data_IF_465869779100
#
_entry.id   IF_465869779100
#
_cell.length_a   1.000
_cell.length_b   1.000
_cell.length_c   1.000
_cell.angle_alpha   90.00
_cell.angle_beta   90.00
_cell.angle_gamma   90.00
#
_symmetry.space_group_name_H-M   'P 1'
#
loop_
_entity.id
_entity.type
_entity.pdbx_description
1 polymer ?
#
# COMPACT_ATOMS: atom_id res chain seq x y z
N UNK A 1 16.67 -2.51 -10.95
CA UNK A 1 15.47 -3.46 -10.59
C UNK A 1 14.86 -3.65 -11.19
N UNK A 2 13.91 -5.07 -11.40
CA UNK A 2 13.09 -5.39 -12.14
C UNK A 2 11.59 -4.70 -11.72
N UNK A 3 11.37 -4.20 -12.83
CA UNK A 3 9.72 -3.40 -12.60
C UNK A 3 8.36 -4.30 -13.22
N UNK A 4 8.77 -4.49 -14.32
CA UNK A 4 8.04 -5.83 -14.79
C UNK A 4 7.27 -6.99 -14.52
N UNK A 5 6.25 -6.80 -14.13
CA UNK A 5 5.26 -8.05 -13.21
C UNK A 5 5.59 -7.63 -11.60
N UNK A 6 6.29 -6.68 -11.47
CA UNK A 6 5.93 -6.38 -9.32
C UNK A 6 4.88 -5.72 -9.26
N UNK A 7 4.03 -6.70 -8.34
CA UNK A 7 2.61 -6.01 -7.88
C UNK A 7 2.77 -4.75 -6.97
N UNK A 8 3.82 -5.17 -6.02
CA UNK A 8 3.76 -4.11 -5.46
C UNK A 8 4.27 -2.64 -6.19
N UNK A 9 4.71 -2.59 -7.57
CA UNK A 9 4.45 -1.71 -8.10
C UNK A 9 3.20 -1.18 -9.00
N UNK A 10 2.54 -2.29 -9.09
CA UNK A 10 1.19 -2.02 -9.88
C UNK A 10 0.13 -1.58 -8.89
N UNK A 11 0.35 -1.76 -7.69
CA UNK A 11 -0.24 -1.30 -6.35
C UNK A 11 -0.59 0.35 -6.13
N UNK A 12 1.13 0.43 -6.04
CA UNK A 12 1.47 1.69 -5.96
C UNK A 12 0.75 3.03 -7.07
N UNK A 13 1.06 2.29 -8.29
CA UNK A 13 0.45 2.66 -9.72
C UNK A 13 -1.14 3.24 -9.49
N UNK A 14 -1.79 2.10 -9.50
CA UNK A 14 -3.22 2.14 -10.02
C UNK A 14 -3.94 2.24 -8.46
N UNK A 15 -3.63 1.82 -6.74
CA UNK A 15 -4.33 1.96 -5.90
C UNK A 15 -4.13 3.69 -5.38
N UNK A 16 -2.61 3.82 -4.49
CA UNK A 16 -1.81 4.81 -4.07
C UNK A 16 -1.49 6.08 -4.92
N UNK A 17 -1.18 5.89 -5.99
CA UNK A 17 -1.53 7.09 -6.68
C UNK A 17 -2.53 7.84 -6.68
N UNK A 18 -3.74 7.01 -7.02
CA UNK A 18 -4.74 7.49 -7.68
C UNK A 18 -5.82 7.96 -6.20
N UNK A 19 -5.16 7.18 -5.08
CA UNK A 19 -5.59 8.13 -4.26
C UNK A 19 -5.11 9.10 -3.24
N UNK A 20 -3.82 9.33 -3.26
CA UNK A 20 -2.97 10.40 -2.43
C UNK A 20 -2.38 11.48 -3.70
N UNK A 21 -2.09 10.61 -4.77
CA UNK A 21 -1.37 11.45 -5.97
C UNK A 21 0.17 11.42 -5.50
N UNK A 22 0.78 11.19 -4.39
CA UNK A 22 2.11 10.99 -4.16
C UNK A 22 2.54 9.38 -3.32
N UNK A 23 3.49 8.94 -2.81
CA UNK A 23 3.80 7.88 -2.09
C UNK A 23 5.05 9.14 -1.21
N UNK A 24 4.73 8.85 -0.04
CA UNK A 24 6.33 9.35 0.97
C UNK A 24 6.53 8.13 1.73
N UNK A 25 7.93 7.65 0.84
CA UNK A 25 9.39 6.97 1.60
C UNK A 25 10.23 6.90 2.60
N UNK A 26 10.43 6.55 3.28
CA UNK A 26 11.22 6.49 4.33
C UNK A 26 12.59 5.76 3.86
N UNK A 27 13.21 6.35 3.75
CA UNK A 27 14.75 5.55 3.34
C UNK A 27 15.18 4.98 4.80
N UNK A 28 15.80 3.82 5.11
CA UNK A 28 16.59 3.00 6.09
C UNK A 28 17.76 2.94 6.22
N UNK A 29 18.63 3.78 5.22
CA UNK A 29 20.04 4.11 5.49
C UNK A 29 20.26 4.92 5.45
N UNK A 30 19.62 5.86 5.47
CA UNK A 30 19.61 7.93 5.55
C UNK A 30 19.09 8.33 6.65
N UNK A 31 17.93 7.98 6.98
CA UNK A 31 17.11 8.33 7.67
C UNK A 31 15.94 9.34 7.35
N UNK A 32 16.48 9.64 6.04
CA UNK A 32 15.70 10.77 5.15
C UNK A 32 14.30 10.22 4.58
N UNK A 33 13.56 11.01 4.36
CA UNK A 33 12.73 11.20 3.63
C UNK A 33 11.98 11.26 2.07
N UNK A 34 11.90 10.72 1.63
CA UNK A 34 11.62 11.37 0.13
C UNK A 34 10.26 11.03 -0.46
N UNK A 35 9.68 12.10 -0.93
CA UNK A 35 8.04 12.54 -1.56
C UNK A 35 8.23 11.79 -2.78
N UNK A 36 7.15 10.83 -3.58
CA UNK A 36 7.29 11.05 -4.62
C UNK A 36 5.89 11.61 -5.75
N UNK A 37 6.02 12.47 -6.13
CA UNK A 37 4.78 13.35 -6.56
C UNK A 37 4.18 12.42 -8.35
N UNK A 38 5.01 11.88 -8.40
CA UNK A 38 4.53 11.00 -9.41
C UNK A 38 5.36 9.51 -10.09
N UNK A 39 4.09 8.43 -10.21
CA UNK A 39 4.69 6.91 -10.80
C UNK A 39 5.91 6.99 -11.29
N UNK A 40 6.44 8.02 -12.20
CA UNK A 40 7.68 7.96 -13.35
C UNK A 40 8.85 8.04 -12.35
N UNK A 41 8.57 8.95 -11.60
CA UNK A 41 9.90 9.57 -10.67
C UNK A 41 9.91 8.00 -10.12
N UNK A 42 8.80 7.57 -9.53
CA UNK A 42 9.30 6.37 -8.29
C UNK A 42 10.31 5.21 -9.27
N UNK A 43 9.87 5.14 -10.57
CA UNK A 43 9.69 4.17 -10.82
C UNK A 43 11.81 4.42 -11.15
N UNK A 44 12.05 5.56 -11.96
CA UNK A 44 13.26 5.75 -12.26
C UNK A 44 14.19 5.36 -11.41
N UNK A 45 13.96 6.15 -9.66
CA UNK A 45 14.49 5.91 -8.37
C UNK A 45 14.57 4.22 -7.82
N UNK A 46 13.74 3.36 -8.30
CA UNK A 46 13.83 2.03 -8.51
C UNK A 46 14.03 1.26 -9.55
N UNK A 47 14.51 2.18 -10.62
CA UNK A 47 15.39 1.30 -11.66
C UNK A 47 16.39 1.51 -11.43
N UNK A 48 16.93 2.99 -11.05
CA UNK A 48 18.55 3.24 -10.68
C UNK A 48 19.21 2.37 -9.19
N UNK A 49 18.25 2.29 -8.58
CA UNK A 49 18.83 1.55 -7.23
C UNK A 49 18.72 2.39 -6.26
N UNK A 50 18.36 3.84 -6.35
CA UNK A 50 18.39 4.96 -5.07
C UNK A 50 17.07 4.48 -4.41
N UNK A 51 16.50 3.60 -4.90
CA UNK A 51 14.71 2.91 -4.26
C UNK A 51 14.68 1.88 -3.93
N UNK A 52 15.51 1.36 -2.53
CA UNK A 52 15.17 -0.06 -2.27
C UNK A 52 14.14 -0.86 -2.15
N UNK A 53 13.66 -2.06 -2.28
CA UNK A 53 12.34 -3.29 -2.03
C UNK A 53 12.14 -2.84 -0.73
N UNK A 54 13.40 -2.58 -0.15
CA UNK A 54 13.22 -2.87 1.47
C UNK A 54 12.74 -1.35 2.13
N UNK A 55 12.64 -0.33 1.26
CA UNK A 55 11.99 0.83 2.24
C UNK A 55 10.64 1.07 1.15
N UNK A 56 10.68 0.53 -0.05
CA UNK A 56 9.28 0.55 -1.13
C UNK A 56 8.11 0.08 -0.07
N UNK A 57 8.30 -1.28 0.14
CA UNK A 57 7.41 -2.31 0.88
C UNK A 57 6.80 -1.64 2.32
N UNK A 58 7.37 -0.99 3.00
CA UNK A 58 6.82 -0.16 4.23
C UNK A 58 6.19 1.16 3.71
N UNK A 59 6.26 1.66 3.30
CA UNK A 59 6.09 3.00 2.24
C UNK A 59 4.34 2.47 1.97
N UNK A 60 4.19 1.03 1.07
CA UNK A 60 3.50 0.70 0.39
C UNK A 60 2.06 0.64 1.51
N UNK A 61 3.02 -0.58 2.01
CA UNK A 61 1.54 -1.28 3.92
C UNK A 61 1.17 0.25 4.40
N UNK A 62 2.00 1.18 4.42
CA UNK A 62 1.64 2.26 5.25
C UNK A 62 0.20 3.17 4.68
N UNK A 63 0.53 3.63 3.17
CA UNK A 63 -0.51 3.90 2.57
C UNK A 63 -1.95 2.93 2.47
N UNK A 64 -1.64 1.92 2.00
CA UNK A 64 -2.77 1.06 1.59
C UNK A 64 -3.67 1.11 3.70
N UNK A 65 -2.90 0.87 4.34
CA UNK A 65 -3.39 0.39 6.04
C UNK A 65 -4.62 1.84 6.06
N UNK A 66 -3.78 2.93 5.71
CA UNK A 66 -4.13 4.44 5.57
C UNK A 66 -5.82 4.25 4.86
N UNK A 67 -5.62 3.99 3.82
CA UNK A 67 -7.61 4.03 2.80
C UNK A 67 -8.11 2.83 3.51
N UNK A 68 -7.72 1.74 4.03
CA UNK A 68 -8.14 0.41 4.32
C UNK A 68 -9.00 0.89 6.04
N UNK A 69 -8.23 2.03 6.99
CA UNK A 69 -8.43 2.00 8.21
C UNK A 69 -9.77 2.44 8.01
N UNK A 70 -10.65 3.66 7.69
CA UNK A 70 -12.12 3.81 7.76
C UNK A 70 -12.89 2.34 7.06
N UNK A 71 -12.74 1.45 6.98
CA UNK A 71 -13.52 0.69 6.34
C UNK A 71 -13.59 -0.25 8.24
N UNK A 72 -11.91 -0.51 8.10
CA UNK A 72 -11.56 -1.16 9.67
C UNK A 72 -12.43 -0.52 10.65
N UNK A 73 -12.52 0.84 10.88
CA UNK A 73 -13.33 1.25 12.31
C UNK A 73 -14.65 1.26 11.74
N UNK A 74 -15.24 1.30 10.90
CA UNK A 74 -16.61 0.59 10.40
C UNK A 74 -17.24 -0.38 11.30
N UNK A 75 -16.19 -1.87 10.31
CA UNK A 75 -16.48 -3.07 10.84
C UNK A 75 -16.37 -3.46 12.38
N UNK A 76 -15.38 -2.22 13.16
CA UNK A 76 -15.03 -2.46 14.44
C UNK A 76 -16.51 -1.82 15.11
N UNK A 77 -16.60 -0.78 15.41
CA UNK A 77 -17.57 0.25 15.29
C UNK A 77 -19.27 -0.02 15.14
N UNK A 78 -19.28 -0.73 14.34
CA UNK A 78 -20.81 -1.18 14.02
C UNK A 78 -20.96 -2.50 14.24
N UNK A 79 -21.65 -2.56 15.27
CA UNK A 79 -22.10 -4.21 15.63
C UNK A 79 -23.15 -5.23 15.01
N UNK A 80 -24.00 -4.43 13.98
CA UNK A 80 -24.43 -5.10 12.40
C UNK A 80 -23.41 -5.20 11.31
N UNK A 81 -22.13 -4.57 11.02
CA UNK A 81 -21.09 -4.52 10.12
C UNK A 81 -20.15 -5.85 11.07
N UNK A 82 -20.13 -5.58 11.94
CA UNK A 82 -19.10 -6.59 12.73
C UNK A 82 -19.97 -8.12 12.98
N UNK A 83 -21.00 -8.13 13.06
CA UNK A 83 -21.93 -9.42 12.38
C UNK A 83 -21.89 -9.97 11.28
N UNK A 84 -21.89 -9.47 10.11
CA UNK A 84 -21.96 -9.85 9.12
C UNK A 84 -20.96 -9.86 8.41
N UNK A 85 -19.82 -9.09 8.83
CA UNK A 85 -18.33 -9.68 8.64
C UNK A 85 -17.64 -11.10 8.91
N UNK A 86 -18.70 -11.39 10.47
CA UNK A 86 -18.14 -12.48 11.22
C UNK A 86 -19.05 -13.97 10.60
N UNK A 87 -20.34 -13.77 9.98
CA UNK A 87 -20.87 -14.48 9.25
C UNK A 87 -20.74 -14.47 7.68
N UNK A 88 -20.02 -13.69 6.90
CA UNK A 88 -19.60 -14.23 5.68
C UNK A 88 -17.76 -14.28 5.88
N UNK A 89 -17.23 -14.47 6.80
CA UNK A 89 -15.95 -15.29 7.35
C UNK A 89 -16.47 -16.37 7.61
N UNK A 90 -17.17 -16.92 7.78
CA UNK A 90 -17.69 -18.77 8.03
C UNK A 90 -18.09 -19.41 6.84
N UNK A 91 -18.50 -18.31 5.76
CA UNK A 91 -18.68 -18.89 4.24
C UNK A 91 -17.59 -19.59 3.62
N UNK A 92 -16.54 -19.81 4.73
CA UNK A 92 -15.12 -20.60 4.02
C UNK A 92 -15.20 -21.37 2.98
N UNK A 93 -14.88 -21.06 1.47
CA UNK A 93 -15.27 -21.76 0.56
C UNK A 93 -14.17 -22.84 0.80
N UNK A 94 -14.04 -24.43 1.05
CA UNK A 94 -13.07 -25.04 1.02
C UNK A 94 -13.30 -25.57 -0.33
N UNK A 95 -12.22 -25.56 -1.22
CA UNK A 95 -12.18 -25.98 -2.55
C UNK A 95 -11.38 -27.05 -2.31
#
# INVERSE_FOLDING_TARGET
>A
MVVEGNPCLDYIKFIIFQWFHELKVENSSNGGEKTFSSFEELVADYQSGNLHPGDLKPALSKALNKILQPVRDHFNNDANAKELLKRVKSYKVTR
#
